data_IF_563501756277
#
_entry.id   IF_563501756277
#
_cell.length_a   1.000
_cell.length_b   1.000
_cell.length_c   1.000
_cell.angle_alpha   90.00
_cell.angle_beta   90.00
_cell.angle_gamma   90.00
#
_symmetry.space_group_name_H-M   'P 1'
#
loop_
_entity.id
_entity.type
_entity.pdbx_description
1 polymer ?
#
# COMPACT_ATOMS: atom_id res chain seq x y z
N UNK A 1 -14.18 -35.90 2.50
CA UNK A 1 -13.93 -35.41 0.99
C UNK A 1 -14.07 -34.04 1.65
N UNK A 2 -12.93 -33.10 1.76
CA UNK A 2 -13.52 -31.92 1.95
C UNK A 2 -14.34 -30.71 1.21
N UNK A 3 -14.86 -30.25 2.00
CA UNK A 3 -16.29 -29.29 1.57
C UNK A 3 -15.85 -28.58 0.70
N UNK A 4 -16.62 -28.53 -0.64
CA UNK A 4 -16.68 -27.54 -1.82
C UNK A 4 -17.06 -26.27 -1.52
N UNK A 5 -15.97 -25.03 -1.81
CA UNK A 5 -16.30 -23.89 -1.39
C UNK A 5 -17.80 -23.39 -2.45
N UNK A 6 -18.38 -23.26 -2.41
CA UNK A 6 -19.96 -22.66 -2.63
C UNK A 6 -20.13 -21.15 -2.78
N UNK A 7 -19.73 -20.62 -1.95
CA UNK A 7 -19.92 -18.76 -1.67
C UNK A 7 -18.50 -18.26 -1.00
N UNK A 8 -18.63 -17.40 -1.64
CA UNK A 8 -16.90 -16.50 -0.92
C UNK A 8 -17.50 -15.04 -0.53
N UNK A 9 -17.08 -14.08 0.29
CA UNK A 9 -17.18 -12.75 0.35
C UNK A 9 -15.63 -12.42 0.26
N UNK A 10 -15.95 -10.81 -0.52
CA UNK A 10 -14.69 -10.04 -0.56
C UNK A 10 -14.99 -8.56 -0.28
N UNK A 11 -14.20 -8.31 0.21
CA UNK A 11 -13.81 -7.18 1.17
C UNK A 11 -12.69 -6.41 0.67
N UNK A 12 -12.66 -4.84 0.77
CA UNK A 12 -11.62 -4.08 1.02
C UNK A 12 -11.37 -3.49 2.11
N UNK A 13 -10.09 -3.44 3.05
CA UNK A 13 -10.29 -2.82 4.38
C UNK A 13 -9.09 -2.02 4.21
N UNK A 14 -8.92 -1.07 5.50
CA UNK A 14 -7.91 0.02 5.43
C UNK A 14 -8.20 0.92 4.92
N UNK A 15 -6.91 1.67 4.67
CA UNK A 15 -6.79 2.38 3.04
C UNK A 15 -7.15 2.36 2.04
N UNK A 16 -7.49 3.08 1.18
CA UNK A 16 -7.80 2.75 -0.43
C UNK A 16 -6.41 2.33 -0.86
N UNK A 17 -5.79 1.90 -2.00
CA UNK A 17 -4.82 1.86 -2.81
C UNK A 17 -5.64 1.31 -4.31
N UNK A 18 -4.86 2.05 -5.55
CA UNK A 18 -4.55 1.71 -6.75
C UNK A 18 -4.85 0.61 -6.92
N UNK A 19 -5.62 -0.55 -7.57
CA UNK A 19 -5.93 -1.57 -8.03
C UNK A 19 -6.62 -2.28 -6.97
N UNK A 20 -7.17 -2.00 -6.24
CA UNK A 20 -8.92 -2.66 -5.40
C UNK A 20 -9.50 -3.10 -5.93
N UNK A 21 -10.14 -2.48 -6.97
CA UNK A 21 -10.69 -2.31 -7.51
C UNK A 21 -10.48 -3.72 -8.53
N UNK A 22 -9.33 -3.62 -9.47
CA UNK A 22 -8.80 -4.52 -10.30
C UNK A 22 -8.86 -6.47 -9.69
N UNK A 23 -8.49 -6.11 -7.96
CA UNK A 23 -8.74 -7.23 -7.53
C UNK A 23 -9.79 -8.23 -7.07
N UNK A 24 -11.28 -6.87 -6.83
CA UNK A 24 -12.28 -7.40 -6.34
C UNK A 24 -12.70 -8.11 -7.93
N UNK A 25 -12.36 -7.41 -8.98
CA UNK A 25 -13.21 -7.64 -10.11
C UNK A 25 -12.42 -9.15 -10.45
N UNK A 26 -11.28 -9.27 -10.21
CA UNK A 26 -10.15 -10.37 -11.00
C UNK A 26 -11.33 -11.81 -9.53
N UNK A 27 -11.21 -11.73 -8.24
CA UNK A 27 -11.90 -12.37 -7.58
C UNK A 27 -13.49 -13.09 -7.90
N UNK A 28 -14.19 -11.97 -8.23
CA UNK A 28 -15.33 -12.26 -8.73
C UNK A 28 -15.59 -12.94 -9.73
N UNK A 29 -14.70 -12.94 -10.75
CA UNK A 29 -14.67 -13.09 -12.38
C UNK A 29 -14.19 -14.42 -11.90
N UNK A 30 -12.84 -14.76 -11.17
CA UNK A 30 -12.50 -16.02 -10.62
C UNK A 30 -13.48 -17.15 -10.08
N UNK A 31 -14.30 -16.51 -9.13
CA UNK A 31 -15.29 -17.02 -8.63
C UNK A 31 -16.52 -17.82 -9.86
N UNK A 32 -17.06 -16.56 -10.16
CA UNK A 32 -18.20 -17.14 -11.87
C UNK A 32 -17.24 -18.01 -12.34
N UNK A 33 -16.54 -18.34 -12.56
CA UNK A 33 -15.76 -18.92 -13.69
C UNK A 33 -15.71 -20.74 -12.88
N UNK A 34 -15.30 -20.56 -11.52
CA UNK A 34 -15.07 -21.69 -10.97
C UNK A 34 -16.88 -22.41 -10.53
N UNK A 35 -17.75 -21.38 -11.04
CA UNK A 35 -19.56 -21.53 -10.26
C UNK A 35 -19.67 -21.90 -8.93
N UNK A 36 -18.57 -20.34 -8.19
CA UNK A 36 -18.83 -19.89 -7.35
C UNK A 36 -19.39 -18.49 -6.71
N UNK A 37 -20.91 -18.46 -5.70
CA UNK A 37 -21.19 -17.34 -6.02
C UNK A 37 -20.13 -16.53 -4.88
N UNK A 38 -20.27 -15.24 -5.16
CA UNK A 38 -19.62 -13.71 -4.61
C UNK A 38 -19.93 -12.81 -4.23
N UNK A 39 -19.87 -12.47 -2.75
CA UNK A 39 -20.89 -11.70 -2.17
C UNK A 39 -19.44 -9.99 -1.78
N UNK A 40 -19.88 -8.85 -2.12
CA UNK A 40 -18.89 -7.79 -2.10
C UNK A 40 -19.20 -7.04 -0.86
N UNK A 41 -19.06 -6.80 0.37
CA UNK A 41 -18.96 -6.69 1.60
C UNK A 41 -18.47 -5.06 1.53
N UNK A 42 -19.92 -4.44 1.47
CA UNK A 42 -19.13 -2.72 1.90
C UNK A 42 -18.56 -2.36 2.83
N UNK A 43 -17.88 -1.55 2.91
CA UNK A 43 -17.56 -1.10 4.37
C UNK A 43 -16.20 -2.17 5.07
N UNK A 44 -15.83 -3.06 3.82
CA UNK A 44 -14.63 -4.06 5.07
C UNK A 44 -15.63 -4.60 6.25
N UNK A 45 -15.17 -4.64 7.31
CA UNK A 45 -15.33 -4.90 8.67
C UNK A 45 -16.70 -4.64 9.26
N UNK A 46 -17.20 -3.40 9.13
CA UNK A 46 -18.03 -2.44 9.28
C UNK A 46 -19.22 -3.30 8.92
N UNK A 47 -19.40 -3.49 7.18
CA UNK A 47 -20.28 -4.44 6.44
C UNK A 47 -20.60 -5.20 7.18
N UNK A 48 -19.68 -6.56 7.42
CA UNK A 48 -19.81 -7.67 8.48
C UNK A 48 -20.87 -7.09 9.34
N UNK A 49 -20.29 -6.77 10.42
CA UNK A 49 -21.20 -6.52 11.37
C UNK A 49 -22.51 -5.69 11.17
N UNK A 50 -22.91 -4.50 10.18
CA UNK A 50 -23.89 -4.25 9.88
C UNK A 50 -25.12 -4.65 8.87
N UNK A 51 -24.04 -5.91 8.54
CA UNK A 51 -24.79 -7.02 7.31
C UNK A 51 -25.08 -6.26 6.22
N UNK A 52 -24.32 -5.52 5.67
CA UNK A 52 -24.25 -4.55 4.23
C UNK A 52 -23.39 -5.27 3.43
N UNK A 53 -24.23 -6.29 2.66
CA UNK A 53 -23.65 -7.28 1.62
C UNK A 53 -24.43 -7.03 0.01
N UNK A 54 -23.96 -7.08 -0.84
CA UNK A 54 -24.26 -7.34 -2.22
C UNK A 54 -23.88 -8.83 -3.12
N UNK A 55 -24.40 -9.21 -3.43
CA UNK A 55 -24.02 -11.01 -4.32
C UNK A 55 -23.55 -9.95 -5.46
N UNK A 56 -22.65 -10.26 -6.33
CA UNK A 56 -21.81 -9.63 -6.96
C UNK A 56 -22.11 -10.73 -8.27
N UNK A 57 -21.92 -10.58 -9.58
CA UNK A 57 -21.49 -11.13 -11.06
C UNK A 57 -20.69 -10.90 -12.16
N UNK A 58 -20.55 -11.16 -12.70
CA UNK A 58 -19.32 -10.81 -13.73
C UNK A 58 -19.58 -9.52 -14.56
N UNK A 59 -21.08 -9.24 -14.43
CA UNK A 59 -21.36 -7.91 -14.98
C UNK A 59 -20.88 -6.59 -14.26
N UNK A 60 -21.52 -6.97 -12.78
CA UNK A 60 -21.44 -6.16 -11.10
C UNK A 60 -20.07 -5.30 -11.34
N UNK A 61 -18.97 -6.31 -11.86
CA UNK A 61 -17.67 -5.86 -11.85
C UNK A 61 -16.87 -5.42 -13.04
N UNK A 62 -17.96 -5.23 -13.60
CA UNK A 62 -17.46 -4.47 -15.32
C UNK A 62 -17.11 -2.77 -15.42
N UNK A 63 -16.06 -2.22 -15.82
CA UNK A 63 -15.50 -1.38 -15.81
C UNK A 63 -15.05 -0.44 -14.91
N UNK A 64 -14.38 -0.73 -13.92
CA UNK A 64 -13.60 -0.82 -12.78
C UNK A 64 -12.67 -1.34 -12.51
N UNK A 65 -11.65 -1.87 -13.59
CA UNK A 65 -10.16 -1.94 -13.97
C UNK A 65 -9.47 -1.02 -13.80
N UNK A 66 -9.85 0.16 -14.34
CA UNK A 66 -9.21 1.35 -14.77
C UNK A 66 -9.50 2.15 -13.54
N UNK A 67 -10.11 2.37 -12.55
CA UNK A 67 -10.79 2.93 -11.50
C UNK A 67 -10.06 2.78 -9.97
N UNK A 68 -9.83 4.18 -9.58
CA UNK A 68 -8.93 3.75 -8.05
C UNK A 68 -9.94 4.00 -7.10
N UNK A 69 -9.90 4.24 -6.14
CA UNK A 69 -10.43 3.86 -4.71
C UNK A 69 -10.76 2.08 -4.72
N UNK A 70 -12.01 2.19 -4.39
CA UNK A 70 -12.76 1.07 -4.21
C UNK A 70 -14.36 0.69 -3.96
N UNK A 71 -14.75 -0.03 -4.76
CA UNK A 71 -16.35 0.40 -5.07
C UNK A 71 -16.97 -0.48 -4.09
N UNK A 72 -16.08 -1.29 -2.96
CA UNK A 72 -16.62 -1.74 -2.28
C UNK A 72 -16.83 -0.72 -1.16
N UNK A 73 -15.81 0.20 -0.76
CA UNK A 73 -15.35 1.38 0.13
C UNK A 73 -14.83 0.40 1.55
N UNK A 74 -14.04 1.43 2.17
CA UNK A 74 -13.65 0.78 3.43
C UNK A 74 -14.00 1.67 4.54
N UNK A 75 -13.93 0.88 5.60
CA UNK A 75 -14.13 2.02 7.10
C UNK A 75 -13.78 1.45 7.90
N UNK A 76 -12.75 2.22 8.81
CA UNK A 76 -12.12 1.85 10.09
C UNK A 76 -13.17 1.54 11.32
N UNK A 77 -13.16 0.04 11.26
CA UNK A 77 -14.08 -0.95 12.54
C UNK A 77 -13.45 -1.16 13.49
N UNK A 78 -13.87 -0.12 14.34
CA UNK A 78 -13.41 -0.39 16.16
C UNK A 78 -13.75 -1.40 16.56
N UNK A 79 -15.41 -1.40 16.59
CA UNK A 79 -15.83 -3.13 16.94
C UNK A 79 -15.31 -4.06 16.63
N UNK A 80 -15.01 -4.22 15.54
CA UNK A 80 -14.30 -5.60 14.55
C UNK A 80 -13.00 -6.07 15.80
N UNK A 81 -12.52 -4.95 16.23
CA UNK A 81 -11.38 -5.48 16.54
C UNK A 81 -11.46 -6.28 18.49
N UNK A 82 -12.31 -5.94 18.69
CA UNK A 82 -13.28 -6.61 19.69
C UNK A 82 -13.83 -7.97 19.61
N UNK A 83 -13.71 -9.20 20.71
CA UNK A 83 -14.22 -10.66 20.38
C UNK A 83 -15.63 -10.49 19.71
N UNK A 84 -16.59 -9.88 20.75
CA UNK A 84 -18.29 -9.90 20.42
C UNK A 84 -18.10 -8.98 18.75
N UNK A 85 -17.67 -7.99 18.18
CA UNK A 85 -17.29 -7.94 16.70
C UNK A 85 -17.30 -8.46 15.45
N UNK A 86 -16.18 -9.72 15.88
CA UNK A 86 -15.86 -10.78 15.23
C UNK A 86 -17.15 -12.37 15.64
N UNK A 87 -17.53 -11.91 16.68
CA UNK A 87 -18.70 -13.16 16.72
C UNK A 87 -19.67 -12.36 15.77
N UNK A 88 -20.44 -10.77 15.95
CA UNK A 88 -21.33 -10.56 15.14
C UNK A 88 -21.08 -10.51 13.18
N UNK A 89 -19.94 -10.33 13.59
CA UNK A 89 -19.32 -10.34 11.80
C UNK A 89 -19.39 -11.87 10.97
N UNK A 90 -19.12 -13.08 12.16
CA UNK A 90 -19.33 -14.78 11.95
C UNK A 90 -20.71 -15.06 11.71
N UNK A 91 -21.77 -14.29 12.40
CA UNK A 91 -22.87 -14.25 12.99
C UNK A 91 -23.42 -14.19 10.92
N UNK A 92 -23.12 -12.79 10.60
CA UNK A 92 -23.53 -12.29 8.90
C UNK A 92 -22.88 -13.50 7.85
N UNK A 93 -21.89 -13.97 8.10
CA UNK A 93 -21.41 -14.85 7.39
C UNK A 93 -22.15 -15.85 7.03
N UNK A 94 -22.46 -16.66 8.34
CA UNK A 94 -23.43 -17.94 8.62
C UNK A 94 -24.64 -17.30 7.89
N UNK A 95 -25.02 -16.48 8.13
CA UNK A 95 -26.86 -15.79 7.30
C UNK A 95 -26.40 -16.70 6.01
N UNK A 96 -25.44 -15.54 5.42
CA UNK A 96 -25.37 -15.80 3.81
C UNK A 96 -24.74 -16.88 3.54
N UNK A 97 -24.36 -18.19 4.64
CA UNK A 97 -23.26 -19.33 4.32
C UNK A 97 -22.50 -18.93 3.33
N UNK A 98 -21.54 -17.94 3.71
CA UNK A 98 -20.35 -17.66 3.26
C UNK A 98 -19.00 -18.46 3.43
N UNK A 99 -18.75 -19.66 2.72
CA UNK A 99 -18.11 -20.10 3.42
C UNK A 99 -16.37 -19.67 3.49
N UNK A 100 -16.34 -18.54 3.08
CA UNK A 100 -14.67 -18.11 3.22
C UNK A 100 -14.37 -16.93 2.44
N UNK A 101 -13.70 -15.89 3.36
CA UNK A 101 -13.38 -14.07 2.72
C UNK A 101 -11.71 -14.27 1.37
N UNK A 102 -12.04 -13.14 1.00
CA UNK A 102 -11.01 -12.70 0.30
C UNK A 102 -11.11 -11.34 1.03
N UNK A 103 -9.68 -11.03 1.56
CA UNK A 103 -9.75 -9.63 2.68
C UNK A 103 -8.83 -8.93 1.71
N UNK A 104 -8.93 -7.84 0.96
CA UNK A 104 -7.74 -6.83 0.23
C UNK A 104 -7.02 -5.44 1.29
N UNK A 105 -6.26 -5.16 1.47
CA UNK A 105 -5.56 -4.61 2.63
C UNK A 105 -4.62 -4.88 3.45
N UNK A 106 -3.91 -3.63 4.04
CA UNK A 106 -2.66 -3.62 4.73
C UNK A 106 -2.87 -4.75 5.70
N UNK A 107 -1.79 -4.31 6.70
CA UNK A 107 -1.51 -4.86 8.26
C UNK A 107 -2.35 -5.04 8.94
N UNK A 108 -3.76 -3.90 8.86
CA UNK A 108 -4.53 -4.23 10.36
C UNK A 108 -5.33 -4.90 9.38
N UNK A 109 -6.13 -5.26 8.46
CA UNK A 109 -7.01 -6.11 7.74
C UNK A 109 -6.73 -7.46 7.81
N UNK A 110 -5.77 -7.90 7.04
CA UNK A 110 -4.69 -8.98 7.41
C UNK A 110 -4.86 -9.46 8.63
N UNK A 111 -4.78 -8.66 9.98
CA UNK A 111 -4.40 -8.82 10.94
C UNK A 111 -6.27 -9.35 11.11
N UNK A 112 -7.29 -8.69 11.18
CA UNK A 112 -8.16 -8.80 11.17
C UNK A 112 -8.94 -10.12 10.73
N UNK A 113 -8.64 -10.87 9.46
CA UNK A 113 -8.90 -11.98 8.92
C UNK A 113 -8.08 -13.08 9.50
N UNK A 114 -6.95 -12.89 9.87
CA UNK A 114 -6.26 -13.91 11.00
C UNK A 114 -7.02 -14.28 12.26
N UNK A 115 -7.35 -13.44 12.70
CA UNK A 115 -8.20 -13.49 14.29
C UNK A 115 -9.64 -13.91 13.73
N UNK A 116 -10.32 -13.98 12.51
CA UNK A 116 -11.77 -14.31 12.45
C UNK A 116 -11.51 -15.79 12.28
N UNK A 117 -10.50 -16.17 11.83
CA UNK A 117 -9.64 -17.65 11.34
C UNK A 117 -9.67 -18.49 12.20
N UNK A 118 -9.38 -17.49 13.12
CA UNK A 118 -8.10 -18.24 14.32
C UNK A 118 -9.49 -18.52 15.67
N UNK A 119 -10.06 -17.81 15.56
CA UNK A 119 -10.93 -17.63 16.79
C UNK A 119 -12.97 -18.28 15.80
N UNK A 120 -12.51 -18.09 14.64
CA UNK A 120 -14.50 -18.46 14.30
C UNK A 120 -14.67 -19.29 13.29
N UNK A 121 -13.08 -20.30 12.90
CA UNK A 121 -13.35 -20.80 11.58
C UNK A 121 -13.35 -20.04 10.35
N UNK A 122 -13.29 -19.30 10.14
CA UNK A 122 -13.74 -18.62 8.83
C UNK A 122 -12.67 -18.17 7.68
N UNK A 123 -12.55 -19.78 6.77
CA UNK A 123 -11.33 -19.41 6.00
C UNK A 123 -10.90 -17.97 5.27
N UNK A 124 -10.00 -18.09 5.82
CA UNK A 124 -9.45 -16.40 5.16
C UNK A 124 -8.51 -16.49 3.97
N UNK A 125 -8.28 -15.29 2.66
CA UNK A 125 -7.13 -15.14 1.95
C UNK A 125 -6.96 -13.67 1.86
N UNK A 126 -6.01 -13.33 2.40
CA UNK A 126 -5.22 -11.84 2.12
C UNK A 126 -4.79 -11.26 0.93
N UNK A 127 -5.13 -10.55 0.42
CA UNK A 127 -4.56 -9.72 -0.71
C UNK A 127 -3.70 -8.22 -0.66
N UNK A 128 -2.37 -8.04 -0.36
CA UNK A 128 -1.94 -6.74 -0.20
C UNK A 128 -1.80 -5.56 -0.48
N UNK A 129 -3.33 -5.31 -0.35
CA UNK A 129 -3.55 -3.76 -0.68
C UNK A 129 -3.23 -2.53 0.35
N UNK A 130 -1.98 -1.76 -0.06
CA UNK A 130 -1.59 -0.79 0.38
C UNK A 130 -0.64 -0.22 -0.17
N UNK A 131 -0.09 1.09 -0.50
CA UNK A 131 0.88 1.38 -0.92
C UNK A 131 2.14 1.62 -0.25
N UNK A 132 2.27 1.49 1.12
CA UNK A 132 3.32 1.37 1.65
C UNK A 132 4.28 0.13 1.72
N UNK A 133 4.13 -0.85 0.77
CA UNK A 133 4.79 -2.13 0.33
C UNK A 133 5.61 -2.27 1.66
N UNK A 134 4.73 -2.74 2.84
CA UNK A 134 5.06 -2.97 4.53
C UNK A 134 4.75 -4.47 4.58
N UNK A 135 4.09 -5.23 3.58
CA UNK A 135 4.16 -6.62 4.06
C UNK A 135 5.38 -7.46 3.80
N UNK A 136 5.65 -8.11 4.88
CA UNK A 136 6.63 -9.58 4.38
C UNK A 136 6.02 -10.96 3.46
N UNK A 137 6.85 -10.66 2.90
CA UNK A 137 7.06 -12.24 1.39
C UNK A 137 6.28 -11.88 0.53
N UNK A 138 5.73 -10.64 0.07
CA UNK A 138 5.20 -9.63 -1.32
C UNK A 138 6.69 -9.35 -1.55
N UNK A 139 7.08 -8.82 -3.14
CA UNK A 139 7.73 -8.10 -3.67
C UNK A 139 7.13 -6.67 -4.06
N UNK A 140 6.22 -6.58 -4.19
CA UNK A 140 5.01 -5.50 -4.51
C UNK A 140 3.58 -5.92 -3.43
N UNK A 141 3.22 -4.61 -2.92
CA UNK A 141 1.49 -4.51 -2.33
C UNK A 141 1.00 -3.80 -3.78
N UNK A 142 -0.60 -4.02 -3.83
CA UNK A 142 -1.59 -3.35 -4.46
C UNK A 142 -1.48 -1.94 -4.55
N UNK A 143 -1.26 -1.35 -5.46
CA UNK A 143 -1.34 0.25 -5.20
C UNK A 143 -0.06 1.31 -5.15
N UNK A 144 1.13 0.09 -4.89
CA UNK A 144 2.79 0.77 -4.60
C UNK A 144 3.15 1.32 -5.95
N UNK A 145 3.08 0.45 -7.10
CA UNK A 145 3.66 1.01 -8.38
C UNK A 145 3.04 2.31 -8.52
N UNK A 146 1.84 2.51 -8.65
CA UNK A 146 0.82 3.77 -8.81
C UNK A 146 1.08 5.54 -8.09
N UNK A 147 1.24 4.73 -6.30
CA UNK A 147 1.75 5.83 -5.99
C UNK A 147 2.97 6.27 -6.19
N UNK A 148 3.98 5.24 -6.76
CA UNK A 148 5.45 5.82 -6.64
C UNK A 148 5.44 6.57 -8.37
N UNK A 149 4.71 6.29 -9.20
CA UNK A 149 4.55 6.73 -10.58
C UNK A 149 3.78 8.52 -10.20
N UNK A 150 2.81 8.58 -9.60
CA UNK A 150 1.60 9.89 -9.03
C UNK A 150 3.50 10.83 -8.07
N UNK A 151 4.31 10.18 -7.74
CA UNK A 151 5.17 10.84 -6.28
C UNK A 151 6.24 11.10 -7.45
N UNK A 152 6.79 10.41 -8.07
CA UNK A 152 8.07 10.89 -9.06
C UNK A 152 7.47 11.85 -10.27
N UNK A 153 5.75 11.77 -11.16
CA UNK A 153 5.18 12.69 -11.46
C UNK A 153 5.45 14.41 -10.84
N UNK A 154 4.77 13.97 -9.68
CA UNK A 154 4.84 15.57 -8.90
C UNK A 154 6.30 16.17 -8.10
N UNK A 155 7.58 15.15 -8.15
CA UNK A 155 8.96 16.16 -7.91
C UNK A 155 8.97 16.50 -9.55
N UNK A 156 8.79 15.22 -10.67
CA UNK A 156 9.19 16.34 -11.85
C UNK A 156 8.66 17.57 -11.97
N UNK A 157 7.48 17.55 -11.45
CA UNK A 157 6.72 19.33 -12.12
C UNK A 157 7.42 20.47 -11.04
N UNK A 158 7.78 19.60 -9.66
CA UNK A 158 8.21 20.84 -8.79
C UNK A 158 9.99 21.17 -9.16
N UNK A 159 10.67 20.14 -9.33
CA UNK A 159 12.43 19.90 -10.47
C UNK A 159 12.09 21.46 -11.41
N UNK A 160 11.24 21.10 -12.17
CA UNK A 160 10.85 22.35 -13.61
C UNK A 160 10.52 23.16 -12.96
N UNK A 161 10.09 23.53 -11.62
CA UNK A 161 10.34 24.76 -11.19
C UNK A 161 11.37 25.60 -10.21
N UNK A 162 12.09 24.63 -9.41
CA UNK A 162 12.59 24.87 -8.78
C UNK A 162 14.08 24.86 -9.53
N UNK A 163 14.28 24.62 -10.78
CA UNK A 163 15.60 25.03 -11.68
C UNK A 163 15.33 26.35 -12.20
N UNK A 164 14.39 26.99 -12.09
CA UNK A 164 14.01 28.36 -12.51
C UNK A 164 14.38 29.53 -11.32
N UNK A 165 14.97 28.84 -10.32
CA UNK A 165 15.55 29.98 -9.00
C UNK A 165 16.33 29.13 -8.37
N UNK A 166 16.91 29.89 -7.07
CA UNK A 166 17.74 28.90 -6.23
C UNK A 166 16.76 28.71 -5.40
N UNK A 167 16.36 27.41 -5.15
CA UNK A 167 15.35 26.44 -4.34
C UNK A 167 15.82 25.31 -3.77
N UNK A 168 15.78 25.18 -2.69
CA UNK A 168 15.81 23.70 -2.29
C UNK A 168 13.96 23.70 -1.86
N UNK A 169 13.85 22.21 -2.36
CA UNK A 169 12.53 21.85 -1.82
C UNK A 169 12.89 20.47 -1.06
N UNK A 170 11.95 20.48 0.06
CA UNK A 170 11.83 19.37 0.88
C UNK A 170 10.38 18.71 0.47
N UNK A 171 10.38 17.53 -0.45
CA UNK A 171 8.90 17.11 -0.78
C UNK A 171 9.20 16.08 0.31
N UNK A 172 7.61 16.15 1.00
CA UNK A 172 7.53 14.92 1.62
C UNK A 172 6.31 13.84 1.00
N UNK A 173 7.15 12.67 1.10
CA UNK A 173 6.17 11.26 0.60
C UNK A 173 5.67 10.20 1.77
N UNK A 174 4.28 9.77 1.23
CA UNK A 174 3.46 8.66 1.93
C UNK A 174 4.64 7.56 2.60
N UNK A 175 4.37 6.85 3.44
CA UNK A 175 5.17 5.69 3.66
C UNK A 175 4.97 4.87 5.10
N UNK A 176 4.12 5.35 5.76
CA UNK A 176 3.41 5.33 7.01
C UNK A 176 4.86 4.46 8.15
N UNK A 177 5.87 5.58 8.03
CA UNK A 177 7.73 5.24 8.77
C UNK A 177 8.12 3.89 8.19
N UNK A 178 7.49 3.45 6.81
CA UNK A 178 8.92 2.94 5.65
C UNK A 178 9.02 3.81 4.56
N UNK A 179 10.50 3.76 4.01
CA UNK A 179 10.87 4.41 3.25
C UNK A 179 11.09 4.15 2.07
N UNK A 180 10.33 2.67 1.82
CA UNK A 180 9.87 2.35 0.57
C UNK A 180 9.38 3.32 -0.63
N UNK A 181 8.27 4.30 -0.69
CA UNK A 181 8.24 4.77 -1.42
C UNK A 181 9.38 6.54 -1.87
N UNK A 182 9.71 7.11 -0.56
CA UNK A 182 10.88 7.64 -0.46
C UNK A 182 11.77 7.55 -1.07
N UNK A 183 12.82 6.11 -1.19
CA UNK A 183 13.82 6.05 -1.25
C UNK A 183 13.61 5.61 -3.39
N UNK A 184 12.40 4.92 -3.21
CA UNK A 184 12.44 4.54 -4.62
C UNK A 184 11.91 5.75 -5.50
N UNK A 185 11.41 6.43 -5.08
CA UNK A 185 10.49 8.20 -6.27
C UNK A 185 11.58 8.92 -6.32
N UNK A 186 12.37 8.92 -5.23
CA UNK A 186 13.99 9.55 -4.60
C UNK A 186 14.55 9.20 -5.78
N UNK A 187 15.21 7.95 -6.17
CA UNK A 187 16.06 7.28 -7.46
C UNK A 187 15.33 7.87 -8.73
N UNK A 188 14.11 7.43 -8.32
CA UNK A 188 13.34 7.66 -10.04
C UNK A 188 13.15 8.93 -10.38
N UNK A 189 13.35 10.13 -9.47
CA UNK A 189 13.14 11.28 -9.93
C UNK A 189 14.37 12.16 -9.58
N UNK A 190 15.21 11.43 -9.33
CA UNK A 190 16.89 12.03 -9.38
C UNK A 190 16.54 12.99 -8.54
N UNK A 191 16.71 12.65 -7.14
CA UNK A 191 16.26 13.59 -5.50
C UNK A 191 18.17 13.27 -5.33
N UNK A 192 18.48 14.59 -5.12
CA UNK A 192 19.53 15.14 -4.22
C UNK A 192 20.30 13.89 -2.94
N UNK A 193 19.10 14.43 -2.15
CA UNK A 193 18.95 14.05 -0.96
C UNK A 193 17.57 12.76 -1.06
N UNK A 194 17.82 11.68 0.13
CA UNK A 194 16.40 10.82 0.33
C UNK A 194 16.49 10.49 1.99
N UNK A 195 15.51 11.28 2.43
CA UNK A 195 15.38 10.98 3.89
C UNK A 195 14.16 9.81 4.55
N UNK A 196 14.96 8.68 4.85
CA UNK A 196 14.49 7.55 5.17
C UNK A 196 14.27 7.13 6.98
N UNK A 197 12.93 6.31 7.30
CA UNK A 197 13.18 6.00 8.73
C UNK A 197 14.36 5.02 9.42
N UNK A 198 14.80 4.05 8.16
CA UNK A 198 15.83 3.11 8.59
C UNK A 198 17.11 3.37 8.88
N UNK A 199 17.02 4.78 8.12
CA UNK A 199 18.60 5.03 8.24
C UNK A 199 18.79 5.86 9.13
N UNK A 200 17.71 6.47 9.71
CA UNK A 200 17.74 7.55 10.90
C UNK A 200 17.96 8.58 10.25
N UNK A 201 18.25 10.11 11.02
CA UNK A 201 18.29 11.34 10.35
C UNK A 201 19.50 11.87 10.66
N UNK A 202 20.47 12.29 9.80
CA UNK A 202 21.66 13.03 10.00
C UNK A 202 21.92 14.32 9.66
N UNK A 203 21.56 15.41 10.42
CA UNK A 203 21.35 16.41 10.08
C UNK A 203 22.60 17.27 9.57
N UNK A 204 23.44 16.95 10.00
CA UNK A 204 24.58 17.50 9.84
C UNK A 204 25.77 16.70 8.52
N UNK A 205 25.10 15.45 8.14
CA UNK A 205 25.32 14.90 6.71
C UNK A 205 23.94 15.77 5.97
N UNK A 206 23.28 15.99 6.48
CA UNK A 206 22.60 16.86 4.86
C UNK A 206 23.08 17.89 4.42
N UNK A 207 23.81 18.49 5.91
CA UNK A 207 24.25 19.77 5.55
C UNK A 207 25.11 19.77 4.65
N UNK A 208 26.39 18.92 5.11
CA UNK A 208 27.29 19.03 4.46
C UNK A 208 27.23 18.11 2.57
N UNK A 209 26.28 17.48 2.40
CA UNK A 209 25.94 16.87 1.33
C UNK A 209 25.31 18.16 0.01
N UNK A 210 24.87 19.01 1.28
CA UNK A 210 24.22 20.31 0.58
C UNK A 210 25.16 21.20 0.09
N UNK A 211 26.18 21.58 1.11
CA UNK A 211 26.98 22.43 0.94
C UNK A 211 28.67 21.77 -0.12
N UNK A 212 28.57 20.35 -0.51
CA UNK A 212 29.42 19.94 -1.33
C UNK A 212 28.52 20.27 -2.53
N UNK A 213 27.29 19.59 -2.63
CA UNK A 213 26.33 20.14 -3.98
C UNK A 213 26.56 21.59 -4.73
N UNK A 214 26.47 22.63 -3.67
CA UNK A 214 26.89 23.78 -3.60
C UNK A 214 28.04 24.24 -4.12
N UNK A 215 29.32 23.88 -3.99
CA UNK A 215 30.49 23.85 -4.34
C UNK A 215 30.51 23.48 -5.77
N UNK A 216 29.94 22.22 -6.11
CA UNK A 216 29.76 21.93 -7.76
C UNK A 216 28.83 22.64 -8.43
N UNK A 217 28.66 23.95 -8.16
CA UNK A 217 27.76 25.06 -8.86
C UNK A 217 26.38 24.06 -9.29
N UNK A 218 25.81 23.80 -8.35
CA UNK A 218 24.49 23.16 -7.98
C UNK A 218 23.50 24.37 -8.15
N UNK A 219 22.21 24.90 -8.41
CA UNK A 219 21.74 25.85 -7.48
C UNK A 219 20.33 25.50 -7.40
N UNK A 220 20.07 24.43 -7.59
CA UNK A 220 18.62 24.01 -6.94
C UNK A 220 18.88 22.32 -6.02
N UNK A 221 18.01 22.46 -4.95
CA UNK A 221 18.07 20.70 -5.08
C UNK A 221 16.73 20.48 -4.40
N UNK A 222 16.88 18.91 -4.39
CA UNK A 222 15.36 18.18 -3.99
C UNK A 222 15.80 17.18 -2.83
N UNK A 223 15.39 17.43 -2.10
CA UNK A 223 15.04 16.30 -0.86
C UNK A 223 13.47 15.47 -0.54
N UNK A 224 13.73 14.53 -0.84
CA UNK A 224 12.77 13.41 -0.78
C UNK A 224 12.56 12.70 0.52
N UNK A 225 11.00 12.99 1.45
CA UNK A 225 11.76 12.76 2.82
C UNK A 225 10.30 12.11 2.91
N UNK A 226 10.97 11.00 3.66
CA UNK A 226 9.47 9.94 4.21
C UNK A 226 8.65 10.33 5.15
N UNK A 227 7.35 10.43 5.17
CA UNK A 227 6.10 10.64 6.63
C UNK A 227 6.80 9.48 7.58
N UNK A 228 6.55 9.55 8.53
CA UNK A 228 6.42 9.04 9.92
C UNK A 228 7.09 9.82 11.20
N UNK A 229 6.48 9.37 12.34
CA UNK A 229 7.02 9.65 13.61
C UNK A 229 8.30 9.37 14.32
N UNK A 230 9.02 8.28 13.05
CA UNK A 230 10.81 8.00 13.57
C UNK A 230 11.36 9.05 12.65
N UNK A 231 11.18 9.87 11.66
CA UNK A 231 11.98 11.05 11.18
C UNK A 231 12.16 12.41 11.95
N UNK A 232 11.13 12.39 13.43
CA UNK A 232 10.80 13.23 14.02
C UNK A 232 10.62 14.29 13.91
N UNK A 233 8.77 14.64 14.38
CA UNK A 233 8.23 15.78 14.58
C UNK A 233 8.17 16.63 12.77
N UNK A 234 8.51 16.08 12.00
CA UNK A 234 7.43 17.23 11.08
C UNK A 234 8.78 17.40 9.81
N UNK A 235 8.72 17.21 8.66
CA UNK A 235 9.25 18.26 7.26
C UNK A 235 9.89 19.74 7.40
N UNK A 236 8.99 20.48 8.31
CA UNK A 236 9.01 21.64 8.30
C UNK A 236 10.13 22.17 9.51
N UNK A 237 10.58 20.91 10.70
CA UNK A 237 11.51 20.97 11.08
C UNK A 237 13.07 21.03 10.67
N UNK A 238 12.90 20.03 9.69
CA UNK A 238 14.09 20.00 8.99
C UNK A 238 14.61 21.02 8.06
N UNK A 239 13.40 21.15 7.49
CA UNK A 239 13.30 22.80 6.19
C UNK A 239 13.99 24.11 6.93
N UNK A 240 13.22 24.42 8.51
CA UNK A 240 13.90 25.57 9.77
C UNK A 240 15.34 25.24 9.88
N UNK A 241 15.93 23.75 9.85
CA UNK A 241 16.98 24.07 10.40
C UNK A 241 18.37 24.27 9.32
N UNK A 242 18.03 23.90 8.25
CA UNK A 242 18.83 24.45 7.02
C UNK A 242 18.87 25.70 6.68
N UNK A 243 17.80 26.37 6.46
CA UNK A 243 17.42 27.85 6.56
C UNK A 243 18.32 28.43 7.60
N UNK A 244 18.48 28.29 8.69
CA UNK A 244 19.06 28.40 9.74
C UNK A 244 20.54 29.00 9.19
N UNK A 245 21.03 27.72 8.82
CA UNK A 245 22.55 26.97 8.28
C UNK A 245 22.90 27.33 7.17
N UNK A 246 22.09 27.54 5.95
CA UNK A 246 22.22 28.25 4.42
C UNK A 246 21.04 29.24 4.30
N UNK A 247 21.19 30.86 4.86
CA UNK A 247 19.83 31.39 4.66
C UNK A 247 19.94 31.95 3.38
N UNK A 248 21.10 31.59 2.47
CA UNK A 248 21.08 31.79 0.94
C UNK A 248 19.95 30.84 -0.06
N UNK A 249 19.87 29.97 0.57
CA UNK A 249 18.58 29.14 -0.12
C UNK A 249 16.82 29.40 0.07
N UNK A 250 16.38 29.68 -1.13
CA UNK A 250 15.11 29.83 -0.21
C UNK A 250 14.34 28.43 -0.49
N UNK A 251 13.68 28.32 0.33
CA UNK A 251 13.57 26.96 1.18
C UNK A 251 12.12 26.66 0.88
N UNK A 252 11.34 25.91 0.26
CA UNK A 252 9.95 25.34 0.14
C UNK A 252 9.80 23.81 0.61
N UNK A 253 8.59 23.72 0.78
CA UNK A 253 8.02 22.19 1.39
C UNK A 253 7.18 22.13 0.81
N UNK A 254 6.44 20.82 0.50
CA UNK A 254 5.72 20.74 -0.34
C UNK A 254 5.37 18.99 0.24
N UNK A 255 3.91 18.93 0.56
CA UNK A 255 3.31 17.47 1.02
C UNK A 255 2.44 16.90 0.23
N UNK A 256 2.84 15.70 -0.32
CA UNK A 256 2.12 15.13 -1.63
C UNK A 256 1.11 14.63 -0.98
N UNK A 257 1.15 13.53 0.08
CA UNK A 257 -0.21 13.26 1.37
C UNK A 257 -1.09 12.61 -0.06
N UNK A 258 -2.23 12.36 0.36
CA UNK A 258 -3.33 11.63 0.02
C UNK A 258 -3.67 11.56 -1.67
N UNK A 259 -2.65 12.47 -2.48
CA UNK A 259 -2.38 12.12 -4.05
C UNK A 259 -1.82 10.67 -4.69
N UNK A 260 -1.84 10.38 -3.53
CA UNK A 260 -0.68 9.15 -3.82
C UNK A 260 -1.21 8.03 -3.65
N UNK A 261 -2.60 8.00 -2.84
CA UNK A 261 -3.77 6.54 -2.54
C UNK A 261 -4.61 6.95 -3.66
N UNK A 262 -4.58 8.09 -5.00
CA UNK A 262 -5.88 7.87 -6.02
C UNK A 262 -5.31 7.80 -7.07
N UNK A 263 -6.22 7.90 -8.22
CA UNK A 263 -5.70 7.73 -10.09
C UNK A 263 -6.03 6.55 -10.06
N UNK A 264 -5.96 6.49 -11.10
CA UNK A 264 -5.91 5.09 -12.08
C UNK A 264 -5.00 4.52 -12.01
N UNK A 265 -4.90 3.31 -11.44
CA UNK A 265 -3.90 2.32 -11.21
C UNK A 265 -3.18 2.26 -12.88
N UNK A 266 -1.62 2.04 -12.23
CA UNK A 266 -0.82 1.80 -14.02
C UNK A 266 -1.01 0.02 -14.32
N UNK A 267 -0.55 -0.15 -15.31
CA UNK A 267 -0.38 -1.17 -15.92
C UNK A 267 -0.24 -2.02 -15.26
N UNK A 268 1.32 -2.17 -14.44
CA UNK A 268 1.42 -3.13 -13.56
C UNK A 268 0.38 -3.26 -12.02
N UNK A 269 0.18 -2.33 -11.78
CA UNK A 269 -1.17 -2.70 -10.79
C UNK A 269 -2.25 -3.61 -11.16
N UNK A 270 -2.76 -3.17 -12.10
CA UNK A 270 -3.90 -3.93 -12.51
C UNK A 270 -3.42 -5.26 -13.20
N UNK A 271 -2.29 -5.64 -13.51
CA UNK A 271 -2.13 -6.72 -14.27
C UNK A 271 -1.51 -8.01 -12.20
N UNK A 272 -1.36 -7.06 -11.40
CA UNK A 272 -0.68 -7.70 -10.32
C UNK A 272 -2.09 -8.10 -9.42
N UNK A 273 -2.63 -7.10 -9.58
CA UNK A 273 -4.07 -7.26 -8.86
C UNK A 273 -5.03 -8.48 -9.46
N UNK A 274 -5.12 -8.18 -10.71
CA UNK A 274 -5.35 -9.36 -12.02
C UNK A 274 -4.78 -10.88 -11.36
N UNK A 275 -3.80 -10.90 -11.12
CA UNK A 275 -2.83 -12.10 -11.18
C UNK A 275 -3.06 -12.51 -9.34
N UNK A 276 -3.13 -11.71 -8.40
CA UNK A 276 -3.77 -12.08 -6.62
C UNK A 276 -5.31 -12.59 -6.96
N UNK A 277 -6.06 -11.61 -7.37
CA UNK A 277 -7.17 -12.32 -7.19
C UNK A 277 -8.04 -13.42 -7.50
N UNK A 278 -6.91 -13.88 -9.08
CA UNK A 278 -7.26 -15.14 -9.37
C UNK A 278 -6.45 -16.01 -8.41
N UNK A 279 -5.30 -15.73 -8.33
CA UNK A 279 -4.82 -16.79 -7.37
C UNK A 279 -5.27 -17.08 -5.85
N UNK A 280 -5.67 -15.75 -5.21
CA UNK A 280 -6.66 -15.83 -3.61
C UNK A 280 -7.42 -17.04 -4.16
N UNK A 281 -8.27 -16.84 -5.53
CA UNK A 281 -9.81 -18.00 -5.16
C UNK A 281 -9.08 -19.62 -5.68
N UNK A 282 -7.95 -19.69 -6.22
CA UNK A 282 -7.39 -21.20 -6.43
C UNK A 282 -7.22 -21.67 -5.34
N UNK A 283 -6.31 -21.15 -4.71
CA UNK A 283 -5.82 -21.21 -3.01
C UNK A 283 -7.39 -21.93 -1.92
N UNK A 284 -8.13 -20.85 -2.28
CA UNK A 284 -9.56 -21.00 -1.21
C UNK A 284 -10.20 -22.63 -1.45
N UNK A 285 -10.40 -22.88 -3.30
CA UNK A 285 -10.59 -24.02 -4.23
C UNK A 285 -9.36 -24.79 -3.67
N UNK A 286 -8.29 -24.78 -3.28
CA UNK A 286 -7.24 -25.89 -2.85
C UNK A 286 -7.38 -26.02 -1.47
N UNK A 287 -8.36 -25.44 -0.83
CA UNK A 287 -8.56 -25.76 0.58
C UNK A 287 -7.24 -24.73 1.67
N UNK A 288 -6.52 -24.15 0.52
CA UNK A 288 -5.60 -23.15 1.70
C UNK A 288 -5.90 -22.03 2.50
N UNK A 289 -5.70 -21.34 3.77
CA UNK A 289 -6.23 -20.55 4.33
C UNK A 289 -5.20 -20.15 4.90
N UNK A 290 -5.98 -18.68 5.79
CA UNK A 290 -4.86 -18.35 6.80
C UNK A 290 -3.17 -17.76 5.77
N UNK A 291 -3.73 -17.42 5.04
CA UNK A 291 -2.30 -17.03 4.24
C UNK A 291 -2.14 -15.66 3.29
N UNK A 292 -1.79 -15.18 3.00
CA UNK A 292 -1.45 -13.63 1.84
C UNK A 292 -0.77 -14.05 0.86
N UNK A 293 -1.50 -14.04 -0.39
CA UNK A 293 -0.84 -14.24 -1.64
C UNK A 293 -0.36 -12.89 -2.03
N UNK A 294 1.21 -13.37 -2.72
CA UNK A 294 1.67 -12.31 -2.70
C UNK A 294 2.85 -12.63 -4.25
N UNK A 295 3.67 -12.11 -4.68
CA UNK A 295 4.74 -12.04 -5.87
C UNK A 295 5.97 -12.23 -5.72
N UNK A 296 6.87 -12.92 -5.83
CA UNK A 296 8.25 -12.98 -5.72
C UNK A 296 8.92 -13.77 -6.88
N UNK A 297 9.83 -13.16 -7.69
CA UNK A 297 10.60 -13.82 -8.75
C UNK A 297 9.91 -13.68 -9.89
N UNK A 298 8.72 -12.86 -10.01
CA UNK A 298 7.53 -12.85 -10.81
C UNK A 298 6.52 -14.25 -10.69
N UNK A 299 6.98 -15.00 -9.86
CA UNK A 299 5.82 -15.54 -9.44
C UNK A 299 4.93 -15.61 -8.67
N UNK A 300 3.21 -16.04 -7.84
CA UNK A 300 3.21 -16.00 -7.19
C UNK A 300 3.59 -16.87 -6.59
N UNK A 301 3.02 -16.63 -4.85
CA UNK A 301 3.26 -17.05 -3.97
C UNK A 301 2.29 -17.19 -2.83
N UNK A 302 2.41 -17.97 -1.83
CA UNK A 302 1.18 -17.48 -0.62
C UNK A 302 2.56 -17.81 0.47
N UNK A 303 2.32 -17.07 1.62
CA UNK A 303 2.79 -16.37 2.59
C UNK A 303 1.49 -16.82 4.18
N UNK A 304 2.11 -17.23 5.32
CA UNK A 304 0.88 -17.38 5.90
C UNK A 304 0.70 -16.03 6.54
N UNK A 305 -0.44 -15.81 7.03
CA UNK A 305 -0.77 -13.91 7.20
C UNK A 305 0.19 -13.49 8.49
N UNK A 306 -0.02 -14.46 9.82
CA UNK A 306 1.29 -14.48 10.52
C UNK A 306 2.31 -13.92 10.69
N UNK A 307 2.73 -14.38 9.39
CA UNK A 307 4.35 -14.08 9.18
C UNK A 307 4.28 -12.73 8.17
N UNK A 308 3.22 -12.83 7.66
CA UNK A 308 2.96 -11.53 6.04
C UNK A 308 3.01 -10.17 7.20
N UNK A 309 2.50 -10.23 8.44
CA UNK A 309 2.09 -9.22 9.12
C UNK A 309 3.37 -8.56 10.42
N UNK A 310 4.04 -9.56 10.57
CA UNK A 310 4.91 -9.34 11.66
C UNK A 310 6.33 -8.91 11.00
N UNK A 311 6.66 -7.95 11.69
CA UNK A 311 7.83 -7.28 10.77
C UNK A 311 7.27 -5.50 10.27
N UNK A 312 8.58 -5.41 9.53
CA UNK A 312 8.10 -4.34 8.13
C UNK A 312 9.10 -5.52 6.90
N UNK A 313 8.76 -4.91 6.06
CA UNK A 313 9.42 -5.49 4.45
C UNK A 313 10.98 -4.86 4.71
N UNK A 314 12.16 -5.13 4.79
CA UNK A 314 13.18 -4.69 4.81
C UNK A 314 13.03 -4.00 3.31
N UNK A 315 14.14 -2.84 3.63
CA UNK A 315 14.63 -1.66 2.29
C UNK A 315 15.72 -2.87 1.39
N UNK A 316 15.96 -2.57 0.24
CA UNK A 316 16.92 -3.08 -0.37
C UNK A 316 18.07 -2.03 -0.31
N UNK A 317 19.15 -2.87 0.05
CA UNK A 317 20.09 -2.25 0.42
C UNK A 317 20.94 -1.94 -0.23
N UNK A 318 21.06 -2.68 -1.72
CA UNK A 318 21.36 -2.53 -2.94
C UNK A 318 20.65 -0.64 -3.37
N UNK A 319 19.69 -1.23 -3.61
CA UNK A 319 18.85 0.41 -3.81
C UNK A 319 19.40 1.61 -2.82
N UNK A 320 19.54 1.27 -1.62
CA UNK A 320 19.91 2.52 -0.68
C UNK A 320 21.45 2.64 -1.44
N UNK A 321 22.32 2.14 -1.91
CA UNK A 321 23.40 1.84 -2.38
C UNK A 321 23.85 3.40 -3.29
N UNK A 322 22.61 2.44 -4.43
CA UNK A 322 22.29 3.18 -5.41
C UNK A 322 21.97 4.84 -5.23
N UNK A 323 21.04 5.03 -4.38
CA UNK A 323 20.55 6.38 -3.72
C UNK A 323 22.09 7.17 -3.75
N UNK A 324 22.33 6.64 -2.64
CA UNK A 324 23.93 7.46 -2.39
C UNK A 324 25.09 7.61 -3.22
N UNK A 325 25.12 6.66 -4.46
CA UNK A 325 26.43 7.21 -5.84
C UNK A 325 25.75 8.14 -6.65
N UNK A 326 24.17 7.57 -6.50
CA UNK A 326 23.22 9.35 -8.15
C UNK A 326 23.19 10.05 -7.66
N UNK A 327 22.98 10.72 -5.99
CA UNK A 327 22.86 11.59 -5.59
C UNK A 327 24.11 12.74 -5.33
N UNK A 328 25.04 12.61 -6.35
CA UNK A 328 26.19 13.65 -6.41
C UNK A 328 26.38 14.26 -7.05
#
# INVERSE_FOLDING_TARGET
MADKIKKIGVLTSGGDAPGMNAAIRAVVRSAVYNNIECFGIYKGYEGLITNDLVKLNARGVNNIVNKGGTILKSARCLEFRTKEGRIKAKATLEKYEIDSLVVIGGNGSLTGAMLLEQEHGVKTIGIPGTIDNDLVGTRCTLGYDTALNTAVSAIDKIRDTASSHNRLFFIEVMGKGSGHIALNAGIGAGAEEVLIPEQGMDLERLLDSLKKSEKSGKSSSIIVVSEGEKIGDNVFKFSSHIEKNLPHYEIRVSILGHIQRGGSPTCFDRVLASRMGVHAVDCLISNQSNIMVGIKDDKMVTVPIEKAIKGGQELDKDLIRVCDIISI
#
